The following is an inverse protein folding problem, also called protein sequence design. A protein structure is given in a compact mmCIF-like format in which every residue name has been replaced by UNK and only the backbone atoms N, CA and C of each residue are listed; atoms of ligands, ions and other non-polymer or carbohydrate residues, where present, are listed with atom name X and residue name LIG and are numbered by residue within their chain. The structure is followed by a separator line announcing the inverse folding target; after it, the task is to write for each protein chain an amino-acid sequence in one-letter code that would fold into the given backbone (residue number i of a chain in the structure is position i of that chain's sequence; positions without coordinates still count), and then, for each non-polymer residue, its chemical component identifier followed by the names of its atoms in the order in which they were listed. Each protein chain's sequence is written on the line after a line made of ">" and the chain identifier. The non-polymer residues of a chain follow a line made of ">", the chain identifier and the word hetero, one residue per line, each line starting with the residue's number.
data_IF_788170639248
#
_entry.id   IF_788170639248
#
_cell.length_a   1.000
_cell.length_b   1.000
_cell.length_c   1.000
_cell.angle_alpha   90.00
_cell.angle_beta   90.00
_cell.angle_gamma   90.00
#
_symmetry.space_group_name_H-M   'P 1'
#
loop_
_entity.id
_entity.type
_entity.pdbx_description
1 polymer ?
#
# COMPACT_ATOMS: atom_id res chain seq x y z
N UNK A 1 65.78 4.99 -22.30
CA UNK A 1 64.91 5.73 -22.78
C UNK A 1 63.93 5.17 -23.04
N UNK A 2 62.72 5.00 -23.08
CA UNK A 2 61.62 5.19 -23.34
C UNK A 2 60.26 5.11 -22.34
N UNK A 3 59.20 6.47 -22.79
CA UNK A 3 58.74 7.16 -22.26
C UNK A 3 57.53 6.66 -21.91
N UNK A 4 56.63 6.28 -21.12
CA UNK A 4 54.98 5.71 -20.79
C UNK A 4 54.59 6.73 -20.27
N UNK A 5 53.51 7.22 -21.25
CA UNK A 5 52.81 8.27 -21.01
C UNK A 5 51.62 7.94 -19.76
N UNK A 6 51.34 8.53 -19.22
CA UNK A 6 50.32 8.57 -18.00
C UNK A 6 48.99 8.98 -19.10
N UNK A 7 48.41 7.77 -19.28
CA UNK A 7 46.63 8.57 -19.50
C UNK A 7 45.32 8.62 -17.88
N UNK A 8 45.18 9.92 -18.50
CA UNK A 8 44.25 10.62 -17.20
C UNK A 8 42.93 10.16 -17.78
N UNK A 9 42.87 10.07 -16.25
CA UNK A 9 41.73 9.68 -15.66
C UNK A 9 40.66 10.52 -15.26
N UNK A 10 39.25 10.74 -16.15
CA UNK A 10 38.27 11.71 -16.35
C UNK A 10 37.60 11.58 -14.86
N UNK A 11 37.64 12.32 -14.27
CA UNK A 11 36.42 12.36 -13.21
C UNK A 11 35.29 12.74 -13.50
N UNK A 12 34.41 12.27 -13.64
CA UNK A 12 33.03 11.91 -14.16
C UNK A 12 32.15 13.18 -12.80
N UNK A 13 32.24 14.58 -12.43
CA UNK A 13 31.75 15.53 -11.67
C UNK A 13 29.99 15.23 -11.55
N UNK A 14 29.67 14.62 -10.78
CA UNK A 14 28.30 14.96 -10.44
C UNK A 14 27.92 16.00 -9.43
N UNK A 15 27.42 16.97 -10.53
CA UNK A 15 26.97 18.37 -10.16
C UNK A 15 25.50 18.01 -9.80
N UNK A 16 25.48 18.07 -8.05
CA UNK A 16 24.35 18.38 -7.28
C UNK A 16 23.95 19.38 -7.75
N UNK A 17 22.52 19.16 -7.96
CA UNK A 17 21.65 20.36 -8.33
C UNK A 17 20.90 20.63 -7.32
N UNK A 18 20.92 21.47 -6.78
CA UNK A 18 20.39 22.31 -5.50
C UNK A 18 18.62 22.82 -5.84
N UNK A 19 17.86 22.27 -4.57
CA UNK A 19 16.13 22.49 -4.80
C UNK A 19 16.21 23.82 -5.07
N UNK A 20 15.25 24.49 -6.34
CA UNK A 20 15.07 26.17 -6.05
C UNK A 20 13.64 25.65 -5.65
N UNK A 21 14.03 26.56 -4.09
CA UNK A 21 12.80 26.77 -3.07
C UNK A 21 11.87 27.85 -3.80
N UNK A 22 11.07 27.32 -4.31
CA UNK A 22 9.36 28.04 -4.71
C UNK A 22 8.64 28.07 -3.96
N UNK A 23 8.87 28.61 -2.58
CA UNK A 23 7.57 27.97 -1.18
C UNK A 23 7.69 29.41 -1.18
N UNK A 24 6.32 30.10 -2.02
CA UNK A 24 5.99 31.90 -1.11
C UNK A 24 5.42 31.21 0.02
N UNK A 25 5.83 31.70 1.24
CA UNK A 25 5.28 31.93 2.01
C UNK A 25 3.97 32.54 2.45
N UNK A 26 2.97 31.50 3.26
CA UNK A 26 1.86 32.39 2.79
C UNK A 26 1.80 32.56 4.70
N UNK A 27 2.31 33.53 5.37
CA UNK A 27 2.36 33.75 6.38
C UNK A 27 0.72 34.56 6.87
N UNK A 28 0.02 33.69 7.64
CA UNK A 28 -1.41 34.03 8.80
C UNK A 28 -1.06 34.78 9.34
N UNK A 29 -0.95 36.35 9.54
CA UNK A 29 -0.57 37.00 10.53
C UNK A 29 -1.87 36.46 11.49
N UNK A 30 -1.49 35.89 12.57
CA UNK A 30 -2.92 36.18 13.92
C UNK A 30 -2.15 37.83 14.22
N UNK A 31 -3.09 38.63 13.88
CA UNK A 31 -3.61 39.83 14.83
C UNK A 31 -3.39 39.44 16.65
N UNK A 32 -2.73 39.98 17.63
CA UNK A 32 -2.99 40.47 18.75
C UNK A 32 -4.39 40.87 18.87
N UNK A 33 -5.55 40.19 19.68
CA UNK A 33 -6.83 40.69 20.36
C UNK A 33 -6.42 41.95 21.44
N UNK A 34 -6.43 43.33 21.65
CA UNK A 34 -6.37 43.84 22.40
C UNK A 34 -7.49 43.45 23.72
N UNK A 35 -6.97 43.72 24.92
CA UNK A 35 -7.59 42.98 25.93
C UNK A 35 -8.18 44.19 26.46
N UNK A 36 -9.53 44.60 26.85
CA UNK A 36 -10.24 45.78 27.72
C UNK A 36 -10.69 45.02 28.62
N UNK A 37 -10.25 45.75 30.06
CA UNK A 37 -10.81 45.09 31.04
C UNK A 37 -11.86 45.43 31.62
N UNK A 38 -13.07 44.85 31.62
CA UNK A 38 -14.24 45.26 32.71
C UNK A 38 -15.30 44.15 32.37
N UNK A 39 -15.94 43.72 33.85
CA UNK A 39 -17.23 43.39 34.13
C UNK A 39 -17.54 41.47 34.40
N UNK A 40 -17.03 41.78 35.84
CA UNK A 40 -17.65 40.38 36.43
C UNK A 40 -19.01 39.90 36.73
N UNK A 41 -19.86 39.42 35.43
CA UNK A 41 -20.94 38.67 36.02
C UNK A 41 -20.52 37.35 35.26
N UNK A 42 -21.15 36.22 36.53
CA UNK A 42 -21.65 35.14 36.95
C UNK A 42 -22.69 34.47 35.37
N UNK A 43 -21.99 33.92 34.33
CA UNK A 43 -22.58 33.38 33.45
C UNK A 43 -22.10 31.42 33.69
N UNK A 44 -22.34 30.90 33.41
CA UNK A 44 -22.80 29.28 33.60
C UNK A 44 -21.52 28.62 32.52
N UNK A 45 -20.94 27.56 33.16
CA UNK A 45 -19.86 26.67 32.15
C UNK A 45 -20.52 26.17 31.32
N UNK A 46 -21.93 26.20 31.03
CA UNK A 46 -22.38 25.02 29.71
C UNK A 46 -22.30 26.20 28.36
N UNK A 47 -21.60 26.98 28.24
CA UNK A 47 -21.76 27.77 26.92
C UNK A 47 -20.60 28.58 26.13
N UNK A 48 -19.78 27.27 26.48
CA UNK A 48 -18.29 27.87 25.60
C UNK A 48 -17.84 26.89 24.88
N UNK A 49 -18.57 25.72 24.42
CA UNK A 49 -18.38 24.65 23.64
C UNK A 49 -18.90 24.82 22.11
N UNK A 50 -19.77 25.91 21.62
CA UNK A 50 -20.57 25.67 20.25
C UNK A 50 -20.06 27.07 19.72
N UNK A 51 -18.81 27.95 19.92
CA UNK A 51 -18.33 28.90 18.94
C UNK A 51 -16.93 28.31 18.02
N UNK A 52 -16.76 27.10 18.12
CA UNK A 52 -15.29 26.82 17.48
C UNK A 52 -15.19 25.91 16.22
N UNK A 53 -16.42 25.31 16.03
CA UNK A 53 -16.37 24.20 14.75
C UNK A 53 -17.44 24.09 13.70
N UNK A 54 -17.41 25.56 13.06
CA UNK A 54 -18.34 25.62 12.36
C UNK A 54 -17.98 26.18 11.29
N UNK A 55 -16.57 26.20 10.58
CA UNK A 55 -15.80 26.75 9.49
C UNK A 55 -15.07 25.62 8.67
N UNK A 56 -14.53 24.57 9.32
CA UNK A 56 -13.65 23.47 8.58
C UNK A 56 -14.99 22.00 8.22
N UNK A 57 -16.65 22.38 8.27
CA UNK A 57 -16.57 21.18 8.29
C UNK A 57 -17.71 21.22 6.80
N UNK A 58 -17.86 22.25 5.96
CA UNK A 58 -18.69 22.36 5.10
C UNK A 58 -18.89 21.76 4.31
N UNK A 59 -17.67 21.42 3.95
CA UNK A 59 -16.78 20.64 2.22
C UNK A 59 -17.35 19.24 2.94
N UNK A 60 -17.35 18.32 3.91
CA UNK A 60 -17.47 17.41 3.84
C UNK A 60 -18.76 16.69 4.86
N UNK A 61 -19.46 17.65 4.60
CA UNK A 61 -20.94 17.04 5.25
C UNK A 61 -21.94 16.63 4.06
N UNK A 62 -21.35 16.96 3.08
CA UNK A 62 -22.55 16.11 1.82
C UNK A 62 -21.98 14.67 1.71
N UNK A 63 -21.25 13.95 2.46
CA UNK A 63 -20.80 12.28 2.11
C UNK A 63 -21.67 11.64 3.78
N UNK A 64 -22.69 12.45 4.47
CA UNK A 64 -22.99 11.78 5.72
C UNK A 64 -24.59 11.74 5.50
N UNK A 65 -25.39 11.97 4.80
CA UNK A 65 -26.60 11.14 4.33
C UNK A 65 -26.89 9.98 3.62
N UNK A 66 -26.11 8.68 4.27
CA UNK A 66 -26.14 7.79 3.64
C UNK A 66 -27.30 7.31 5.32
N UNK A 67 -28.88 6.99 4.61
CA UNK A 67 -29.30 6.25 5.32
C UNK A 67 -29.28 4.87 5.60
N UNK A 68 -28.98 4.25 6.73
CA UNK A 68 -29.04 3.13 7.72
C UNK A 68 -29.52 2.29 6.61
N UNK A 69 -28.52 1.85 6.02
CA UNK A 69 -29.05 0.64 5.29
C UNK A 69 -29.43 -0.21 5.29
N UNK A 70 -30.68 -1.08 5.50
CA UNK A 70 -30.78 -2.69 5.84
C UNK A 70 -29.99 -3.42 5.25
N UNK A 71 -29.55 -3.73 4.96
CA UNK A 71 -28.97 -4.38 4.26
C UNK A 71 -27.20 -4.59 4.59
N UNK A 72 -26.49 -6.01 5.41
CA UNK A 72 -25.39 -6.00 6.29
C UNK A 72 -24.27 -5.46 5.52
N UNK A 73 -23.01 -5.33 6.19
CA UNK A 73 -21.94 -4.30 5.81
C UNK A 73 -20.87 -5.12 5.30
N UNK A 74 -21.22 -6.65 5.92
CA UNK A 74 -20.01 -7.45 5.61
C UNK A 74 -21.29 -9.18 4.71
N UNK A 75 -20.56 -9.87 3.87
CA UNK A 75 -19.20 -9.77 2.99
C UNK A 75 -19.35 -8.81 2.16
N UNK A 76 -18.50 -8.29 2.01
CA UNK A 76 -18.23 -7.25 0.75
C UNK A 76 -18.05 -7.82 -0.27
N UNK A 77 -19.14 -7.00 -1.06
CA UNK A 77 -18.79 -8.06 -2.55
C UNK A 77 -17.19 -6.92 -3.70
N UNK A 78 -16.15 -7.81 -2.96
CA UNK A 78 -15.07 -7.71 -3.06
C UNK A 78 -14.89 -7.39 -4.83
N UNK A 79 -14.17 -6.41 -5.18
CA UNK A 79 -13.53 -6.67 -6.45
C UNK A 79 -12.23 -6.61 -6.77
N UNK A 80 -11.67 -7.64 -6.10
CA UNK A 80 -10.15 -7.90 -6.30
C UNK A 80 -8.94 -6.74 -5.22
N UNK A 81 -7.74 -7.52 -5.61
CA UNK A 81 -6.53 -6.94 -4.94
C UNK A 81 -6.59 -5.51 -5.57
N UNK A 82 -6.06 -4.90 -4.79
CA UNK A 82 -5.47 -3.41 -5.93
C UNK A 82 -3.93 -3.15 -5.41
N UNK A 83 -3.66 -2.90 -4.42
CA UNK A 83 -2.47 -2.62 -4.00
C UNK A 83 -1.49 -3.04 -2.71
N UNK A 84 -0.43 -2.86 -2.76
CA UNK A 84 0.68 -3.31 -1.25
C UNK A 84 1.05 -2.03 -0.80
N UNK A 85 1.43 -1.62 0.50
CA UNK A 85 2.36 -0.96 0.94
C UNK A 85 3.73 -1.33 1.58
N UNK A 86 4.85 -1.18 0.95
CA UNK A 86 6.14 -2.06 1.34
C UNK A 86 6.84 -0.43 2.24
N UNK A 87 7.18 -1.40 3.30
CA UNK A 87 8.12 -0.29 4.61
C UNK A 87 9.67 -0.89 4.49
N UNK A 88 10.08 -0.01 4.14
CA UNK A 88 11.71 0.00 4.08
C UNK A 88 12.42 1.26 3.92
N UNK A 89 14.00 1.11 4.60
CA UNK A 89 14.62 1.69 5.44
C UNK A 89 14.91 3.55 4.55
N UNK A 90 14.83 3.20 3.24
CA UNK A 90 15.34 4.20 2.21
C UNK A 90 14.82 3.87 0.97
N UNK A 91 13.57 4.81 0.81
CA UNK A 91 12.62 4.67 0.08
C UNK A 91 13.04 5.29 -1.42
N UNK A 92 13.81 5.85 -1.39
CA UNK A 92 14.08 6.29 -2.72
C UNK A 92 15.53 5.44 -3.55
N UNK A 93 16.19 4.30 -2.33
CA UNK A 93 16.81 3.41 -3.26
C UNK A 93 15.96 2.20 -3.70
N UNK A 94 14.93 1.60 -3.02
CA UNK A 94 14.23 0.95 -2.99
C UNK A 94 13.44 1.51 -4.55
N UNK A 95 12.54 2.51 -4.82
CA UNK A 95 12.11 3.23 -5.28
C UNK A 95 12.76 2.56 -7.10
N UNK A 96 14.17 2.92 -6.96
CA UNK A 96 15.15 3.47 -7.72
C UNK A 96 15.07 1.59 -8.50
N UNK A 97 15.56 0.61 -7.69
CA UNK A 97 15.56 -0.90 -8.00
C UNK A 97 14.35 -1.03 -8.55
N UNK A 98 12.88 -0.98 -8.34
CA UNK A 98 11.36 -1.03 -8.61
C UNK A 98 11.36 -0.31 -10.03
N UNK A 99 11.71 0.30 -10.74
CA UNK A 99 11.39 1.28 -12.17
C UNK A 99 13.16 0.43 -13.20
N UNK A 100 13.66 -0.73 -11.90
CA UNK A 100 14.46 -1.46 -12.58
C UNK A 100 13.95 -2.73 -13.15
N UNK A 101 12.95 -3.29 -12.19
CA UNK A 101 12.61 -4.79 -12.72
C UNK A 101 11.37 -3.87 -13.41
N UNK A 102 10.53 -3.11 -13.35
CA UNK A 102 8.91 -2.92 -13.67
C UNK A 102 9.07 -1.86 -15.02
N UNK A 103 8.52 -1.83 -15.99
CA UNK A 103 8.32 -0.81 -16.96
C UNK A 103 7.11 -0.35 -16.84
N UNK A 104 7.43 0.91 -16.29
CA UNK A 104 6.02 1.96 -15.39
C UNK A 104 7.01 2.96 -15.37
N UNK A 105 5.95 4.06 -14.99
CA UNK A 105 6.31 4.94 -14.43
C UNK A 105 6.44 5.48 -12.51
N UNK A 106 7.30 6.03 -12.29
CA UNK A 106 7.66 6.21 -10.97
C UNK A 106 6.98 7.60 -10.60
N UNK A 107 6.00 7.57 -9.72
CA UNK A 107 5.21 8.93 -9.24
C UNK A 107 5.38 9.21 -7.50
N UNK A 108 5.54 10.02 -7.15
CA UNK A 108 5.68 10.60 -5.70
C UNK A 108 4.52 11.10 -5.08
N UNK A 109 4.18 11.17 -3.55
CA UNK A 109 3.89 11.75 -2.71
C UNK A 109 4.14 12.44 -1.97
N UNK A 110 4.16 13.38 -1.27
CA UNK A 110 4.39 14.06 0.54
C UNK A 110 3.33 13.68 0.89
N UNK A 111 2.99 13.02 2.18
CA UNK A 111 2.21 12.11 2.82
C UNK A 111 2.62 12.37 4.82
N UNK A 112 2.75 13.65 5.74
CA UNK A 112 2.94 13.88 6.62
C UNK A 112 4.16 14.05 7.23
N UNK A 113 4.82 14.92 6.09
CA UNK A 113 6.37 15.39 5.97
C UNK A 113 7.39 13.97 5.27
N UNK A 114 7.09 12.75 4.89
CA UNK A 114 7.90 12.51 4.75
C UNK A 114 7.55 12.00 2.74
N UNK A 115 8.55 11.39 1.92
CA UNK A 115 7.90 11.29 0.66
C UNK A 115 7.67 10.03 0.23
N UNK A 116 6.47 9.33 -0.25
CA UNK A 116 6.15 7.78 -0.40
C UNK A 116 6.29 7.99 -2.08
N UNK A 117 6.65 6.97 -2.74
CA UNK A 117 6.69 6.63 -3.92
C UNK A 117 5.93 5.37 -4.01
N UNK A 118 5.19 5.58 -5.50
CA UNK A 118 3.73 4.44 -5.90
C UNK A 118 4.67 4.20 -7.36
N UNK A 119 5.23 2.76 -7.58
CA UNK A 119 5.06 2.37 -8.93
C UNK A 119 3.67 1.77 -9.07
N UNK A 120 3.05 2.14 -10.12
CA UNK A 120 1.88 1.84 -10.93
C UNK A 120 1.54 0.17 -11.32
N UNK A 121 1.32 -0.27 -11.58
CA UNK A 121 0.99 -1.60 -12.23
C UNK A 121 0.38 -1.48 -13.18
N UNK A 122 0.12 -0.83 -14.50
CA UNK A 122 -0.64 -0.88 -15.34
C UNK A 122 -0.83 0.85 -16.17
N UNK A 123 -1.21 1.74 -16.76
CA UNK A 123 -1.35 2.47 -17.26
C UNK A 123 -2.69 3.20 -16.19
N UNK A 124 -2.66 4.42 -16.11
CA UNK A 124 -3.40 5.46 -15.44
C UNK A 124 -4.41 5.60 -16.69
N UNK A 125 -5.66 5.14 -16.47
CA UNK A 125 -6.85 5.95 -17.49
C UNK A 125 -7.37 6.82 -16.71
N UNK A 126 -7.85 7.64 -17.15
CA UNK A 126 -8.25 9.30 -16.88
C UNK A 126 -9.71 8.41 -15.78
N UNK A 127 -9.98 8.91 -14.31
CA UNK A 127 -10.76 8.58 -13.64
C UNK A 127 -10.91 7.09 -13.37
N UNK A 128 -9.81 6.05 -13.71
CA UNK A 128 -9.78 4.88 -12.84
C UNK A 128 -8.18 4.59 -12.06
N UNK A 129 -8.71 3.79 -10.78
CA UNK A 129 -7.92 3.70 -10.28
C UNK A 129 -6.82 2.44 -10.81
N UNK A 130 -5.56 2.29 -10.62
CA UNK A 130 -5.01 1.56 -11.23
C UNK A 130 -4.24 1.01 -9.58
N UNK A 131 -3.56 -0.08 -9.89
CA UNK A 131 -3.14 -1.10 -8.36
C UNK A 131 -1.99 -0.62 -8.79
N UNK A 132 -1.26 -0.42 -7.59
CA UNK A 132 0.14 -0.08 -7.46
C UNK A 132 1.19 -0.82 -6.23
N UNK A 133 2.37 -0.58 -6.16
CA UNK A 133 2.86 -0.48 -4.97
C UNK A 133 3.21 0.93 -4.26
N UNK A 134 3.09 0.91 -3.34
CA UNK A 134 3.33 2.17 -2.58
C UNK A 134 4.44 1.73 -1.49
N UNK A 135 5.67 2.48 -1.74
CA UNK A 135 7.17 2.84 -1.06
C UNK A 135 6.99 3.46 0.38
N UNK A 136 6.86 3.02 1.21
CA UNK A 136 6.84 4.34 2.48
C UNK A 136 7.70 3.37 3.56
N UNK A 137 8.23 4.97 4.12
CA UNK A 137 9.76 4.71 5.34
C UNK A 137 9.17 4.03 6.14
N UNK A 138 10.19 2.97 6.94
CA UNK A 138 9.83 2.02 7.92
C UNK A 138 10.16 2.52 9.02
N UNK A 139 10.67 3.84 9.08
CA UNK A 139 11.71 4.75 10.49
C UNK A 139 11.69 3.38 11.46
N UNK A 140 11.55 3.02 12.69
CA UNK A 140 12.13 2.05 13.77
C UNK A 140 11.33 0.92 13.44
N UNK A 141 10.66 0.60 12.77
CA UNK A 141 9.87 -0.58 12.35
C UNK A 141 11.11 -1.74 11.85
N UNK A 142 10.51 -2.97 11.77
CA UNK A 142 11.54 -3.55 10.32
C UNK A 142 11.07 -3.17 9.13
N UNK A 143 12.02 -3.15 8.41
CA UNK A 143 11.46 -3.86 6.80
C UNK A 143 10.53 -4.81 6.69
N UNK A 144 9.17 -4.58 5.84
CA UNK A 144 7.92 -5.44 5.88
C UNK A 144 6.77 -4.91 4.84
N UNK A 145 6.35 -5.67 4.16
CA UNK A 145 4.85 -5.52 3.48
C UNK A 145 3.90 -4.88 4.59
N UNK A 146 3.44 -3.43 4.62
CA UNK A 146 3.17 -3.06 5.85
C UNK A 146 1.33 -3.07 5.74
N UNK A 147 0.40 -3.28 4.41
CA UNK A 147 -0.70 -3.89 4.30
C UNK A 147 -0.26 -4.18 3.00
N UNK A 148 -1.66 -4.89 2.62
CA UNK A 148 -3.02 -4.71 1.53
C UNK A 148 -3.99 -4.72 1.14
N UNK A 149 -4.49 -4.16 -0.12
CA UNK A 149 -5.52 -3.69 -0.49
C UNK A 149 -6.62 -4.27 -0.83
N UNK A 150 -7.40 -4.49 -0.75
CA UNK A 150 -8.79 -5.00 -1.76
C UNK A 150 -9.93 -3.81 -1.98
N UNK A 151 -10.38 -4.01 -3.00
CA UNK A 151 -11.71 -3.14 -3.57
C UNK A 151 -12.93 -3.53 -3.00
N UNK A 152 -13.80 -3.08 -2.50
CA UNK A 152 -15.13 -3.40 -2.39
C UNK A 152 -16.06 -2.14 -3.43
N UNK A 153 -17.47 -2.67 -3.43
CA UNK A 153 -18.06 -2.51 -4.54
C UNK A 153 -18.98 -1.35 -3.60
N UNK A 154 -18.96 -1.37 -2.56
CA UNK A 154 -19.53 -0.90 -1.34
C UNK A 154 -18.41 -0.88 -0.22
N UNK A 155 -18.31 -0.04 0.33
CA UNK A 155 -17.63 -0.09 1.90
C UNK A 155 -18.55 1.02 2.90
N UNK A 156 -19.02 0.48 3.67
CA UNK A 156 -19.94 1.05 4.84
C UNK A 156 -18.33 0.78 6.18
N UNK A 157 -18.13 1.81 6.30
CA UNK A 157 -16.71 1.47 7.13
C UNK A 157 -17.11 0.92 8.77
N UNK A 158 -18.59 2.48 8.81
CA UNK A 158 -18.89 2.28 10.15
C UNK A 158 -19.82 1.08 10.18
N UNK A 159 -20.68 -0.13 9.46
CA UNK A 159 -21.10 -1.10 9.68
C UNK A 159 -20.34 -1.92 9.78
N UNK A 160 -18.66 -1.82 8.51
CA UNK A 160 -18.25 -3.16 9.08
C UNK A 160 -17.17 -3.20 10.11
N UNK A 161 -17.07 -2.40 11.08
CA UNK A 161 -16.35 -2.04 12.03
C UNK A 161 -17.55 -2.69 13.06
N UNK A 162 -18.97 -2.43 12.94
CA UNK A 162 -20.05 -2.77 13.96
C UNK A 162 -19.62 -4.53 13.89
N UNK A 163 -19.91 -4.93 13.01
CA UNK A 163 -20.42 -6.59 12.25
C UNK A 163 -18.92 -7.29 12.87
N UNK A 164 -17.74 -6.92 12.73
CA UNK A 164 -16.45 -7.51 13.02
C UNK A 164 -16.33 -7.35 14.63
N UNK A 165 -16.61 -6.10 15.30
CA UNK A 165 -16.61 -6.26 17.13
C UNK A 165 -17.81 -7.11 17.09
N UNK A 166 -19.02 -7.11 16.48
CA UNK A 166 -20.01 -7.98 17.25
C UNK A 166 -19.51 -9.69 17.27
N UNK A 167 -18.67 -9.79 16.31
CA UNK A 167 -18.19 -11.15 15.78
C UNK A 167 -16.86 -11.39 16.29
N UNK A 168 -16.32 -10.73 17.16
CA UNK A 168 -15.18 -10.40 18.52
C UNK A 168 -13.77 -10.19 18.18
N UNK A 169 -13.71 -9.34 16.60
CA UNK A 169 -12.77 -8.99 15.81
C UNK A 169 -12.59 -7.52 16.39
N UNK A 170 -10.64 -7.64 15.98
CA UNK A 170 -10.86 -6.09 15.94
C UNK A 170 -11.01 -5.34 14.79
N UNK A 171 -11.89 -3.91 15.22
CA UNK A 171 -12.25 -2.85 14.07
C UNK A 171 -11.04 -2.10 13.33
N UNK A 172 -10.45 -1.97 14.37
CA UNK A 172 -8.95 -1.41 13.78
C UNK A 172 -8.95 0.36 12.83
N UNK A 173 -9.68 0.69 13.67
CA UNK A 173 -10.10 1.74 13.24
C UNK A 173 -8.98 2.98 13.03
N UNK A 174 -8.10 2.86 12.87
CA UNK A 174 -7.04 3.40 12.85
C UNK A 174 -6.65 4.28 11.63
N UNK A 175 -6.80 5.74 11.92
CA UNK A 175 -6.22 6.77 11.38
C UNK A 175 -7.05 7.42 9.66
N UNK A 176 -8.26 6.86 9.76
CA UNK A 176 -9.45 6.95 8.67
C UNK A 176 -9.20 6.25 7.00
N UNK A 177 -8.17 5.25 7.25
CA UNK A 177 -7.41 4.79 5.54
C UNK A 177 -8.03 3.61 5.55
N UNK A 178 -9.53 3.08 6.53
CA UNK A 178 -10.10 1.42 6.29
C UNK A 178 -8.83 0.60 6.71
N UNK A 179 -8.34 0.42 7.70
CA UNK A 179 -7.47 -0.57 7.95
C UNK A 179 -8.50 -1.35 8.59
N UNK A 180 -8.19 -2.88 8.53
CA UNK A 180 -9.10 -4.13 9.60
C UNK A 180 -7.27 -4.93 9.45
N UNK A 181 -7.04 -4.78 11.26
CA UNK A 181 -6.63 -5.72 11.48
C UNK A 181 -7.09 -7.29 11.39
N UNK A 182 -6.36 -8.22 10.93
CA UNK A 182 -6.79 -9.55 11.07
C UNK A 182 -6.46 -10.34 12.51
N UNK A 183 -6.57 -11.56 12.81
CA UNK A 183 -6.61 -12.39 13.73
C UNK A 183 -5.35 -11.61 14.48
N UNK A 184 -4.29 -11.99 13.45
CA UNK A 184 -2.86 -12.11 14.00
C UNK A 184 -2.55 -10.38 13.69
N UNK A 185 -2.88 -9.30 13.57
CA UNK A 185 -2.61 -7.94 13.47
C UNK A 185 -2.14 -7.68 11.88
N UNK A 186 -2.52 -8.03 10.44
CA UNK A 186 -2.03 -8.01 9.63
C UNK A 186 -3.13 -7.36 8.81
N UNK A 187 -2.43 -6.25 8.37
CA UNK A 187 -3.73 -5.17 7.98
C UNK A 187 -4.08 -5.24 6.49
N UNK A 188 -5.34 -5.54 6.53
CA UNK A 188 -6.19 -5.17 5.13
C UNK A 188 -6.68 -4.27 5.03
N UNK A 189 -6.40 -3.22 4.08
CA UNK A 189 -6.62 -1.81 3.43
C UNK A 189 -8.07 -2.17 2.42
N UNK A 190 -9.23 -1.35 2.71
CA UNK A 190 -10.57 -1.72 1.73
C UNK A 190 -10.61 -0.58 1.53
N UNK A 191 -11.18 -0.25 0.20
CA UNK A 191 -11.45 0.82 -0.72
C UNK A 191 -12.03 0.65 -1.31
N UNK A 192 -13.19 1.96 -1.84
CA UNK A 192 -14.56 1.78 -2.58
C UNK A 192 -14.06 2.65 -3.65
N UNK A 193 -13.96 2.26 -4.89
CA UNK A 193 -13.55 2.84 -6.26
C UNK A 193 -14.97 4.36 -6.54
N UNK A 194 -14.69 5.10 -6.89
CA UNK A 194 -13.05 5.59 -7.36
C UNK A 194 -12.35 6.25 -6.53
N UNK A 195 -12.53 6.41 -5.42
CA UNK A 195 -12.60 6.67 -4.33
C UNK A 195 -10.73 6.24 -3.43
N UNK A 196 -10.34 5.64 -4.35
CA UNK A 196 -8.61 5.47 -4.16
C UNK A 196 -7.50 6.72 -4.12
N UNK A 197 -6.44 6.27 -3.36
CA UNK A 197 -5.62 7.37 -3.05
C UNK A 197 -4.68 7.81 -4.13
N UNK A 198 -4.95 6.98 -4.98
CA UNK A 198 -3.91 6.95 -6.62
C UNK A 198 -4.96 7.37 -7.49
N UNK A 199 -5.19 9.20 -7.97
CA UNK A 199 -5.57 9.75 -9.04
C UNK A 199 -4.50 10.59 -9.95
N UNK A 200 -4.81 10.88 -10.76
CA UNK A 200 -3.97 11.43 -11.23
C UNK A 200 -3.17 12.71 -11.22
N UNK A 201 -4.76 13.03 -10.12
CA UNK A 201 -4.21 14.38 -10.03
C UNK A 201 -4.17 14.94 -8.56
N UNK A 202 -3.43 13.44 -7.83
CA UNK A 202 -2.63 13.45 -6.11
C UNK A 202 -1.52 13.08 -6.45
N UNK A 203 -0.64 12.06 -7.76
CA UNK A 203 0.32 12.20 -7.78
C UNK A 203 1.12 12.58 -8.93
N UNK A 204 2.21 13.28 -8.59
CA UNK A 204 3.29 13.75 -9.03
C UNK A 204 4.38 13.08 -9.94
N UNK A 205 4.30 12.56 -11.59
CA UNK A 205 4.96 12.01 -11.87
C UNK A 205 6.81 12.20 -12.01
N UNK A 206 7.46 11.17 -11.77
CA UNK A 206 8.76 11.62 -12.16
C UNK A 206 9.60 11.11 -13.22
N UNK A 207 10.20 12.38 -13.73
CA UNK A 207 10.78 12.08 -15.33
C UNK A 207 11.89 11.15 -14.73
N UNK A 208 12.05 9.63 -15.18
CA UNK A 208 12.57 8.24 -15.00
C UNK A 208 12.00 7.48 -15.81
N UNK A 209 13.10 7.28 -16.90
CA UNK A 209 13.01 6.24 -17.81
C UNK A 209 13.33 5.08 -17.00
N UNK A 210 12.14 4.23 -17.54
CA UNK A 210 11.91 3.18 -16.33
C UNK A 210 12.56 1.73 -17.82
N UNK A 211 13.99 1.69 -17.56
CA UNK A 211 14.20 0.60 -18.31
C UNK A 211 14.08 -0.95 -17.65
N UNK A 212 12.77 -0.97 -17.15
CA UNK A 212 12.49 -2.37 -16.58
C UNK A 212 12.41 -3.48 -17.61
N UNK A 213 12.55 -4.55 -16.68
CA UNK A 213 12.79 -5.97 -17.31
C UNK A 213 10.99 -6.12 -17.37
N UNK A 214 9.85 -5.85 -17.08
CA UNK A 214 8.70 -6.58 -17.49
C UNK A 214 7.66 -5.52 -16.94
N UNK A 215 6.29 -5.55 -17.88
CA UNK A 215 5.46 -4.48 -17.77
C UNK A 215 4.52 -5.36 -16.67
N UNK A 216 4.03 -4.83 -15.59
CA UNK A 216 2.86 -4.83 -14.76
C UNK A 216 1.54 -4.63 -15.33
N UNK A 217 0.87 -5.91 -14.50
CA UNK A 217 -0.65 -5.81 -14.96
C UNK A 217 -1.37 -5.86 -13.60
N UNK A 218 -1.07 -5.97 -12.52
CA UNK A 218 -1.75 -5.41 -11.52
C UNK A 218 -1.01 -6.64 -10.87
N UNK A 219 -1.77 -6.64 -9.38
CA UNK A 219 -1.78 -7.83 -7.97
C UNK A 219 -2.11 -9.08 -8.59
N UNK A 220 -1.01 -10.32 -8.19
CA UNK A 220 -1.96 -11.14 -8.92
C UNK A 220 -2.41 -12.28 -7.23
N UNK A 221 -1.70 -12.25 -6.43
CA UNK A 221 -2.03 -12.39 -4.92
C UNK A 221 -0.93 -11.68 -3.81
N UNK A 222 -1.84 -12.20 -2.57
CA UNK A 222 -0.59 -11.73 -1.39
C UNK A 222 -0.69 -12.82 -0.33
N UNK A 223 0.42 -13.66 -0.09
CA UNK A 223 0.68 -14.77 0.92
C UNK A 223 0.60 -14.25 2.19
N UNK A 224 -0.53 -14.81 3.20
CA UNK A 224 0.12 -14.38 4.74
C UNK A 224 0.60 -15.41 6.15
N UNK A 225 1.13 -15.08 6.15
CA UNK A 225 2.08 -16.22 7.30
C UNK A 225 0.70 -16.00 8.65
N UNK A 226 0.24 -16.48 8.74
CA UNK A 226 -0.86 -16.64 10.09
C UNK A 226 0.12 -17.84 11.21
N UNK A 227 -0.47 -17.16 12.24
CA UNK A 227 -0.28 -17.87 13.66
C UNK A 227 -1.20 -19.83 13.35
N UNK A 228 -2.37 -19.49 13.19
CA UNK A 228 -3.26 -20.84 12.97
C UNK A 228 -4.22 -20.24 11.84
N UNK A 229 -4.81 -20.85 10.77
CA UNK A 229 -5.48 -21.04 9.81
C UNK A 229 -6.92 -21.15 10.17
N UNK A 230 -7.20 -22.30 10.77
CA UNK A 230 -8.40 -22.31 11.77
C UNK A 230 -9.03 -21.22 12.46
N UNK A 231 -8.17 -20.69 12.71
CA UNK A 231 -8.61 -19.54 14.20
C UNK A 231 -8.42 -18.12 13.56
N UNK A 232 -7.81 -18.05 12.09
CA UNK A 232 -7.66 -17.26 10.99
C UNK A 232 -9.28 -17.47 10.06
N UNK A 233 -9.86 -18.65 9.58
CA UNK A 233 -10.81 -18.79 8.86
C UNK A 233 -12.41 -17.77 9.03
N UNK A 234 -12.28 -17.90 10.52
CA UNK A 234 -13.93 -17.24 10.60
C UNK A 234 -13.99 -15.48 10.38
N UNK A 235 -13.19 -14.89 10.78
CA UNK A 235 -12.63 -13.66 9.65
C UNK A 235 -12.57 -13.32 9.14
N UNK A 236 -12.13 -13.99 7.80
CA UNK A 236 -12.07 -14.32 6.50
C UNK A 236 -13.58 -14.32 5.68
N UNK A 237 -13.97 -15.53 6.69
CA UNK A 237 -15.14 -15.50 6.04
C UNK A 237 -16.33 -14.35 6.41
N UNK A 238 -16.54 -13.84 7.55
CA UNK A 238 -16.87 -12.78 8.19
C UNK A 238 -16.59 -11.29 6.97
N UNK A 239 -15.33 -11.69 6.43
CA UNK A 239 -15.39 -10.29 5.26
C UNK A 239 -15.43 -10.29 3.92
N UNK A 240 -15.07 -11.51 3.74
CA UNK A 240 -15.36 -12.13 2.32
C UNK A 240 -16.36 -13.00 1.87
N UNK A 241 -16.96 -13.55 2.88
CA UNK A 241 -18.25 -14.59 2.84
C UNK A 241 -17.63 -15.99 3.35
N UNK A 242 -18.82 -16.35 3.50
CA UNK A 242 -18.93 -18.02 4.36
C UNK A 242 -18.16 -18.67 2.66
N UNK A 243 -19.08 -18.72 1.66
CA UNK A 243 -19.10 -19.52 0.66
C UNK A 243 -17.96 -18.81 -0.56
N UNK A 244 -16.82 -18.38 0.14
CA UNK A 244 -15.95 -17.52 -0.52
C UNK A 244 -15.26 -19.23 -1.74
N UNK A 245 -14.60 -19.22 -2.62
CA UNK A 245 -14.00 -19.84 -2.99
C UNK A 245 -13.05 -20.42 -2.50
N UNK A 246 -12.51 -21.10 -2.18
CA UNK A 246 -11.40 -21.71 -1.44
C UNK A 246 -10.53 -22.43 -1.88
N UNK A 247 -9.38 -22.87 -1.98
CA UNK A 247 -8.54 -23.74 -2.39
C UNK A 247 -7.42 -24.37 -1.71
N UNK A 248 -7.64 -25.54 -1.04
CA UNK A 248 -6.31 -26.38 -0.43
C UNK A 248 -5.58 -26.96 -1.40
N UNK A 249 -4.07 -26.27 -1.45
CA UNK A 249 -3.26 -26.73 -2.57
C UNK A 249 -2.55 -28.36 -1.63
N UNK A 250 -1.87 -29.09 -2.39
CA UNK A 250 -1.23 -29.86 -1.77
C UNK A 250 -0.47 -30.11 -0.80
N UNK A 251 0.13 -28.48 -0.35
CA UNK A 251 0.22 -27.82 1.19
C UNK A 251 -0.66 -28.35 1.76
N UNK A 252 -0.99 -28.80 3.46
CA UNK A 252 -2.31 -28.77 4.22
C UNK A 252 -1.95 -27.69 4.82
N UNK A 253 -0.84 -27.15 4.72
CA UNK A 253 -0.80 -25.70 5.93
C UNK A 253 -1.03 -24.25 4.76
N UNK A 254 -1.62 -24.74 3.89
CA UNK A 254 -1.73 -23.54 3.03
C UNK A 254 -3.01 -23.10 2.33
N UNK A 255 -3.87 -22.45 2.27
CA UNK A 255 -5.31 -22.11 1.88
C UNK A 255 -5.11 -20.88 0.67
N UNK A 256 -5.56 -20.73 -0.19
CA UNK A 256 -6.01 -19.45 -1.05
C UNK A 256 -7.54 -19.14 -0.78
N UNK A 257 -7.77 -17.83 -0.96
CA UNK A 257 -8.99 -17.47 -1.42
C UNK A 257 -9.16 -16.88 -2.50
N UNK A 258 -10.34 -16.83 -3.45
CA UNK A 258 -10.31 -16.77 -5.04
C UNK A 258 -10.98 -15.41 -4.75
N UNK A 259 -10.12 -14.25 -5.37
CA UNK A 259 -10.69 -13.11 -5.16
C UNK A 259 -11.29 -13.08 -6.34
N UNK A 260 -12.17 -11.69 -6.83
CA UNK A 260 -12.33 -11.56 -8.36
C UNK A 260 -11.08 -10.51 -9.11
N UNK A 261 -11.49 -10.46 -10.37
CA UNK A 261 -10.34 -10.06 -10.67
C UNK A 261 -9.09 -10.95 -10.89
N UNK A 262 -9.66 -12.09 -10.76
CA UNK A 262 -8.46 -13.13 -10.83
C UNK A 262 -7.32 -13.12 -9.92
N UNK A 263 -7.43 -12.51 -8.48
CA UNK A 263 -6.74 -11.99 -7.51
C UNK A 263 -7.38 -12.97 -6.17
N UNK A 264 -5.48 -13.48 -5.25
CA UNK A 264 -5.80 -14.40 -4.36
C UNK A 264 -5.51 -13.49 -3.16
N UNK A 265 -5.69 -14.26 -1.85
CA UNK A 265 -5.39 -14.22 -0.91
C UNK A 265 -4.96 -15.72 -0.35
N UNK A 266 -3.89 -16.07 0.01
CA UNK A 266 -3.17 -16.58 0.76
C UNK A 266 -3.02 -16.84 2.30
N UNK A 267 -3.70 -17.72 2.74
CA UNK A 267 -3.24 -17.92 3.81
C UNK A 267 -2.07 -19.17 4.58
N UNK A 268 -1.08 -19.33 5.13
CA UNK A 268 -0.32 -20.05 5.58
C UNK A 268 0.30 -19.77 6.85
N UNK A 269 0.55 -21.63 7.64
CA UNK A 269 0.97 -21.51 8.59
C UNK A 269 2.32 -20.99 8.82
N UNK A 270 2.29 -19.96 9.74
CA UNK A 270 3.93 -19.42 9.92
C UNK A 270 4.84 -20.20 10.34
N UNK A 271 6.05 -20.36 9.37
CA UNK A 271 7.26 -21.16 10.47
C UNK A 271 7.34 -21.34 11.92
N UNK A 272 7.41 -22.62 12.26
CA UNK A 272 8.01 -22.32 14.15
C UNK A 272 8.76 -21.21 14.14
N UNK A 273 8.96 -20.78 15.14
CA UNK A 273 9.83 -19.64 15.57
C UNK A 273 9.51 -18.30 14.94
N UNK A 274 8.98 -18.07 14.04
CA UNK A 274 8.57 -16.80 13.83
C UNK A 274 7.25 -15.95 13.44
N UNK A 275 7.50 -14.96 13.75
CA UNK A 275 6.21 -13.80 13.77
C UNK A 275 5.16 -14.08 12.45
N UNK A 276 3.99 -13.88 12.64
CA UNK A 276 2.91 -13.73 11.45
C UNK A 276 3.18 -12.57 10.67
N UNK A 277 2.80 -12.44 9.42
CA UNK A 277 3.48 -11.53 8.31
C UNK A 277 2.76 -11.36 7.15
N UNK A 278 2.44 -10.54 6.65
CA UNK A 278 2.52 -10.48 4.91
C UNK A 278 3.75 -11.20 4.28
N UNK A 279 4.02 -12.51 4.30
CA UNK A 279 5.26 -12.90 3.43
C UNK A 279 5.58 -12.17 2.20
N UNK A 280 5.02 -12.66 1.40
CA UNK A 280 4.97 -12.28 0.08
C UNK A 280 3.99 -11.97 -1.28
N UNK A 281 4.35 -11.05 -2.13
CA UNK A 281 3.38 -10.64 -3.26
C UNK A 281 3.77 -10.93 -4.46
N UNK A 282 2.78 -11.17 -5.22
CA UNK A 282 3.08 -11.42 -6.89
C UNK A 282 2.24 -10.51 -7.39
N UNK A 283 2.82 -10.07 -8.35
CA UNK A 283 2.66 -9.45 -9.55
C UNK A 283 2.30 -9.68 -10.77
N UNK A 284 1.34 -9.80 -11.25
CA UNK A 284 0.98 -10.06 -12.92
C UNK A 284 1.61 -9.48 -13.71
N UNK A 285 2.28 -10.08 -14.61
CA UNK A 285 3.39 -9.22 -15.00
C UNK A 285 2.83 -9.76 -17.08
N UNK A 286 3.26 -9.04 -18.09
CA UNK A 286 2.84 -9.54 -19.58
C UNK A 286 3.67 -10.85 -19.75
N UNK A 287 3.60 -11.38 -20.59
CA UNK A 287 4.24 -12.53 -20.65
C UNK A 287 5.79 -12.29 -21.71
N UNK A 288 6.74 -13.13 -20.69
CA UNK A 288 7.96 -13.04 -20.07
C UNK A 288 9.03 -14.35 -20.16
N UNK A 289 10.11 -14.22 -21.01
CA UNK A 289 11.49 -15.09 -20.92
C UNK A 289 11.98 -15.11 -19.04
N UNK A 290 11.21 -16.30 -19.24
CA UNK A 290 11.72 -16.24 -17.55
C UNK A 290 13.19 -16.27 -16.97
N UNK A 291 13.82 -16.85 -18.08
CA UNK A 291 15.25 -17.22 -17.59
C UNK A 291 16.19 -15.70 -18.14
N UNK A 292 15.76 -15.28 -19.18
CA UNK A 292 16.29 -13.60 -19.47
C UNK A 292 15.61 -12.73 -18.49
N UNK A 293 14.69 -12.58 -17.25
CA UNK A 293 14.49 -12.04 -16.85
C UNK A 293 15.26 -12.51 -15.28
N UNK A 294 15.38 -13.74 -15.00
CA UNK A 294 15.75 -14.29 -13.98
C UNK A 294 17.70 -13.40 -14.11
N UNK A 295 18.09 -13.51 -15.67
CA UNK A 295 19.14 -13.11 -15.50
C UNK A 295 19.30 -11.58 -15.59
N UNK A 296 18.04 -11.02 -15.60
CA UNK A 296 18.24 -9.44 -15.74
C UNK A 296 18.23 -9.19 -14.14
N UNK A 297 17.20 -9.84 -13.39
CA UNK A 297 17.41 -9.47 -11.99
C UNK A 297 18.55 -9.55 -11.06
N UNK A 298 19.06 -10.77 -11.70
CA UNK A 298 21.06 -10.94 -11.09
C UNK A 298 21.69 -9.90 -11.08
N UNK A 299 21.77 -9.41 -12.78
CA UNK A 299 22.48 -8.17 -13.03
C UNK A 299 22.16 -7.10 -12.50
N UNK A 300 20.81 -6.44 -11.64
CA UNK A 300 20.57 -5.10 -11.35
C UNK A 300 21.04 -5.79 -9.70
N UNK A 301 21.51 -6.99 -9.07
CA UNK A 301 22.03 -7.00 -8.27
C UNK A 301 21.03 -8.10 -7.41
N UNK A 302 19.65 -8.41 -7.98
CA UNK A 302 18.73 -8.65 -6.43
C UNK A 302 19.19 -10.36 -6.97
N UNK A 303 18.65 -10.91 -5.53
CA UNK A 303 19.05 -12.29 -5.53
C UNK A 303 17.49 -12.68 -5.78
N UNK A 304 17.63 -14.36 -7.17
CA UNK A 304 16.60 -14.61 -7.29
C UNK A 304 16.80 -15.81 -6.59
N UNK A 305 15.44 -16.48 -6.32
CA UNK A 305 14.76 -17.43 -5.24
C UNK A 305 14.45 -18.48 -5.55
N UNK A 306 14.11 -19.73 -5.12
CA UNK A 306 13.44 -21.28 -6.10
C UNK A 306 11.43 -20.51 -5.81
N UNK A 307 11.08 -20.91 -6.41
CA UNK A 307 9.75 -21.00 -6.00
C UNK A 307 9.24 -22.35 -6.26
N UNK A 308 9.06 -23.45 -5.79
CA UNK A 308 8.66 -24.77 -5.50
C UNK A 308 7.30 -25.40 -5.81
N UNK A 309 6.99 -24.16 -5.62
CA UNK A 309 5.08 -24.80 -5.15
C UNK A 309 4.30 -24.21 -6.77
N UNK A 310 5.18 -23.57 -7.17
CA UNK A 310 4.42 -22.96 -8.95
C UNK A 310 5.97 -22.10 -9.69
N UNK A 311 6.29 -23.13 -10.17
CA UNK A 311 7.60 -22.94 -11.07
C UNK A 311 7.29 -22.17 -12.37
N UNK A 312 6.49 -21.90 -12.72
CA UNK A 312 5.78 -20.10 -13.69
C UNK A 312 6.36 -19.68 -13.06
N UNK A 313 6.02 -18.75 -12.06
CA UNK A 313 6.18 -17.99 -10.76
C UNK A 313 8.01 -17.85 -10.98
N UNK A 314 8.43 -16.47 -11.22
CA UNK A 314 9.82 -16.41 -11.20
C UNK A 314 9.47 -15.23 -9.37
N UNK A 315 10.16 -16.01 -8.53
CA UNK A 315 10.46 -15.42 -7.26
C UNK A 315 11.78 -14.84 -6.94
N UNK A 316 11.80 -13.34 -6.77
CA UNK A 316 13.56 -12.66 -5.96
C UNK A 316 13.17 -12.01 -4.84
N UNK A 317 14.95 -11.60 -4.04
CA UNK A 317 14.31 -10.97 -3.04
C UNK A 317 14.65 -9.68 -3.58
N UNK A 318 14.49 -8.20 -3.04
CA UNK A 318 14.25 -7.14 -3.33
C UNK A 318 15.54 -6.75 -2.68
N UNK A 319 15.91 -5.55 -2.66
CA UNK A 319 17.29 -4.85 -2.21
C UNK A 319 17.07 -4.21 -0.47
N UNK A 320 15.73 -4.70 -0.04
CA UNK A 320 15.26 -4.65 1.66
C UNK A 320 14.87 -6.03 1.72
N UNK A 321 15.42 -7.00 0.73
CA UNK A 321 14.47 -8.63 1.14
C UNK A 321 13.58 -8.88 1.07
N UNK A 322 12.12 -8.56 0.84
CA UNK A 322 10.74 -8.04 0.11
C UNK A 322 11.17 -9.53 -0.53
N UNK A 323 9.86 -10.41 -0.52
CA UNK A 323 9.75 -11.48 -1.40
C UNK A 323 8.62 -11.11 -2.02
N UNK A 324 9.12 -11.03 -3.87
CA UNK A 324 8.27 -10.39 -5.14
C UNK A 324 8.33 -11.86 -6.20
N UNK A 325 6.73 -11.35 -6.56
CA UNK A 325 6.95 -12.86 -7.54
C UNK A 325 6.88 -12.12 -8.71
N UNK A 326 6.95 -12.55 -10.00
CA UNK A 326 6.23 -12.45 -11.43
C UNK A 326 5.82 -13.72 -11.94
N UNK A 327 4.58 -13.37 -12.19
CA UNK A 327 3.58 -14.30 -12.85
C UNK A 327 3.11 -13.86 -14.30
N UNK A 328 3.14 -14.29 -15.57
CA UNK A 328 2.22 -14.19 -16.52
C UNK A 328 1.00 -14.33 -16.27
N UNK A 329 0.12 -12.76 -16.81
CA UNK A 329 -0.93 -12.59 -16.93
C UNK A 329 -2.05 -13.82 -17.56
#
# INVERSE_FOLDING_TARGET
>A
MNNVKSEGKERIGFRFFRPISLFRNFEYAVQPMKTDPIGNRGASRRSFIAGIGAVACAELTNAWVWGQSSVPALPLKNLGLEHLDILVPDTAASAQIYTRVFKTKLHQQSFQGTIRYFILLGDLPQNRQVGYIAIGVAGTRPTSIGHYCALAERYDRAGVAKELEAAGFSAGLGGGFGMLPDPDGLELQLFQPPAGLVTAAVLSPLPVDSTGLVTPMGVDHVLLHVADIEKSLPYYHLVYGANIKSTRQTNPDRLWFQLEANTRIGLQKVPSGQKPRIDHYCIKVASFDREAVAAGIRRIGLKVVPSPDEPEVLRFLDNDGITVELKPA
#
